data_IF_308340202627
#
_entry.id   IF_308340202627
#
_cell.length_a   1.000
_cell.length_b   1.000
_cell.length_c   1.000
_cell.angle_alpha   90.00
_cell.angle_beta   90.00
_cell.angle_gamma   90.00
#
_symmetry.space_group_name_H-M   'P 1'
#
loop_
_entity.id
_entity.type
_entity.pdbx_description
1 polymer ?
#
# COMPACT_ATOMS: atom_id res chain seq x y z
N UNK A 1 47.81 9.69 15.61
CA UNK A 1 46.60 10.44 15.67
C UNK A 1 46.19 11.00 14.31
N UNK A 2 45.16 11.26 13.82
CA UNK A 2 45.17 11.66 12.41
C UNK A 2 45.44 12.93 11.93
N UNK A 3 45.95 12.58 11.01
CA UNK A 3 46.89 13.84 10.16
C UNK A 3 45.78 15.20 9.72
N UNK A 4 46.63 16.09 10.09
CA UNK A 4 45.85 17.61 9.57
C UNK A 4 44.90 17.65 8.41
N UNK A 5 45.90 16.41 7.68
CA UNK A 5 45.54 16.51 5.82
C UNK A 5 44.19 15.26 5.92
N UNK A 6 44.36 14.22 6.92
CA UNK A 6 42.55 13.10 7.07
C UNK A 6 41.72 14.25 7.74
N UNK A 7 41.80 15.28 8.30
CA UNK A 7 40.81 15.91 9.20
C UNK A 7 40.54 16.79 7.85
N UNK A 8 41.02 17.58 6.90
CA UNK A 8 40.59 18.24 5.86
C UNK A 8 39.73 17.70 5.17
N UNK A 9 40.37 16.58 4.82
CA UNK A 9 39.60 15.83 3.97
C UNK A 9 38.75 14.80 4.70
N UNK A 10 38.07 14.75 5.43
CA UNK A 10 37.07 14.57 6.16
C UNK A 10 35.91 15.61 6.67
N UNK A 11 36.17 16.30 6.60
CA UNK A 11 35.65 17.39 6.60
C UNK A 11 35.14 18.09 5.46
N UNK A 12 35.79 18.24 4.17
CA UNK A 12 35.59 18.43 3.12
C UNK A 12 34.38 17.73 2.58
N UNK A 13 34.33 15.65 2.93
CA UNK A 13 33.80 14.83 2.88
C UNK A 13 32.35 14.89 3.00
N UNK A 14 32.57 15.36 4.47
CA UNK A 14 31.08 15.74 5.45
C UNK A 14 30.09 17.15 4.87
N UNK A 15 31.06 17.83 4.48
CA UNK A 15 30.41 19.26 3.66
C UNK A 15 29.55 19.17 2.61
N UNK A 16 30.18 17.84 1.42
CA UNK A 16 29.63 17.39 0.04
C UNK A 16 28.27 16.62 0.59
N UNK A 17 28.95 15.79 1.71
CA UNK A 17 27.25 14.88 2.13
C UNK A 17 26.23 15.76 2.56
N UNK A 18 26.73 16.66 3.78
CA UNK A 18 25.92 17.73 3.99
C UNK A 18 24.63 18.30 2.86
N UNK A 19 25.50 18.75 1.70
CA UNK A 19 24.76 19.66 0.65
C UNK A 19 23.73 18.82 0.12
N UNK A 20 24.51 17.64 -0.31
CA UNK A 20 23.76 16.11 -1.61
C UNK A 20 22.26 16.49 -0.06
N UNK A 21 22.17 15.71 0.98
CA UNK A 21 21.42 15.47 1.96
C UNK A 21 20.52 16.69 1.67
N UNK A 22 20.73 18.03 2.17
CA UNK A 22 20.11 19.06 2.25
C UNK A 22 19.75 18.97 0.77
N UNK A 23 19.96 18.90 -0.71
CA UNK A 23 19.48 18.65 -1.23
C UNK A 23 17.87 17.35 -1.57
N UNK A 24 18.52 16.67 -1.21
CA UNK A 24 17.15 15.37 -0.92
C UNK A 24 16.52 15.59 -0.32
N UNK A 25 16.58 16.45 0.54
CA UNK A 25 15.45 17.01 1.92
C UNK A 25 14.41 17.88 1.28
N UNK A 26 14.68 18.77 0.17
CA UNK A 26 14.30 19.89 -0.59
C UNK A 26 13.41 18.76 -1.65
N UNK A 27 13.90 18.21 -2.19
CA UNK A 27 13.40 16.91 -3.29
C UNK A 27 12.12 16.41 -2.29
N UNK A 28 12.34 15.91 -1.50
CA UNK A 28 11.38 15.01 -0.67
C UNK A 28 10.22 16.36 0.07
N UNK A 29 10.42 17.03 0.91
CA UNK A 29 9.57 17.93 0.77
C UNK A 29 8.56 18.63 -0.12
N UNK A 30 9.15 18.52 -1.66
CA UNK A 30 8.06 18.75 -2.83
C UNK A 30 7.16 17.69 -2.78
N UNK A 31 7.61 16.60 -3.20
CA UNK A 31 7.10 15.51 -3.07
C UNK A 31 5.80 14.95 -1.95
N UNK A 32 6.47 15.39 -1.09
CA UNK A 32 5.42 15.51 0.39
C UNK A 32 4.45 16.32 0.53
N UNK A 33 4.56 17.85 -0.07
CA UNK A 33 3.51 18.74 -0.27
C UNK A 33 2.38 18.29 -1.68
N UNK A 34 2.84 17.19 -2.40
CA UNK A 34 2.54 17.52 -3.45
C UNK A 34 1.14 16.25 -3.35
N UNK A 35 1.41 15.19 -2.43
CA UNK A 35 0.94 14.24 -2.36
C UNK A 35 -0.28 14.75 -1.42
N UNK A 36 0.05 15.81 -0.48
CA UNK A 36 -0.35 16.21 0.89
C UNK A 36 -1.89 17.04 0.17
N UNK A 37 -1.30 17.48 -1.11
CA UNK A 37 -2.30 18.59 -1.76
C UNK A 37 -3.40 17.78 -2.65
N UNK A 38 -3.00 16.55 -2.98
CA UNK A 38 -3.62 15.45 -3.85
C UNK A 38 -4.39 14.97 -2.90
N UNK A 39 -4.21 14.32 -1.67
CA UNK A 39 -5.13 13.85 -0.61
C UNK A 39 -6.14 14.57 0.03
N UNK A 40 -5.95 16.16 -0.03
CA UNK A 40 -6.74 17.42 1.07
C UNK A 40 -7.58 17.53 -0.24
N UNK A 41 -7.36 17.65 -1.60
CA UNK A 41 -8.28 17.58 -2.98
C UNK A 41 -9.24 16.28 -3.28
N UNK A 42 -8.91 15.34 -2.61
CA UNK A 42 -9.68 14.05 -2.89
C UNK A 42 -10.52 13.78 -2.03
N UNK A 43 -10.39 14.19 -0.62
CA UNK A 43 -11.07 13.96 0.75
C UNK A 43 -12.35 14.52 0.47
N UNK A 44 -12.60 15.46 0.19
CA UNK A 44 -13.87 15.82 0.57
C UNK A 44 -14.95 15.37 -0.73
N UNK A 45 -14.78 14.94 -1.61
CA UNK A 45 -15.02 13.64 -2.61
C UNK A 45 -15.42 12.43 -2.04
N UNK A 46 -14.57 11.48 -1.51
CA UNK A 46 -14.24 10.67 -0.71
C UNK A 46 -15.65 10.96 0.68
N UNK A 47 -15.65 11.51 0.87
CA UNK A 47 -16.50 11.84 2.20
C UNK A 47 -17.95 12.16 1.80
N UNK A 48 -18.15 12.59 1.05
CA UNK A 48 -19.36 12.79 0.04
C UNK A 48 -19.78 11.47 -0.28
N UNK A 49 -18.96 10.73 -1.02
CA UNK A 49 -19.58 9.47 -1.28
C UNK A 49 -19.88 8.42 -0.44
N UNK A 50 -19.26 8.71 0.72
CA UNK A 50 -19.54 7.37 1.91
C UNK A 50 -21.02 8.56 2.30
N UNK A 51 -21.14 9.57 2.63
CA UNK A 51 -22.31 10.10 3.09
C UNK A 51 -23.50 9.71 2.11
N UNK A 52 -23.22 9.90 1.13
CA UNK A 52 -24.58 9.45 -0.11
C UNK A 52 -25.08 7.60 0.18
N UNK A 53 -23.50 7.33 0.28
CA UNK A 53 -23.77 5.86 0.19
C UNK A 53 -24.40 5.46 1.76
N UNK A 54 -24.25 5.72 2.87
CA UNK A 54 -24.95 5.51 3.88
C UNK A 54 -26.58 5.97 4.42
N UNK A 55 -26.18 7.47 3.62
CA UNK A 55 -27.89 7.64 3.34
C UNK A 55 -28.47 6.79 2.67
N UNK A 56 -28.15 6.61 1.96
CA UNK A 56 -29.05 5.93 0.75
C UNK A 56 -29.41 4.32 1.59
N UNK A 57 -28.38 3.35 1.83
CA UNK A 57 -28.70 1.94 3.13
C UNK A 57 -29.57 2.16 4.30
N UNK A 58 -29.95 3.67 4.57
CA UNK A 58 -30.24 3.97 5.76
C UNK A 58 -32.34 4.03 5.32
N UNK A 59 -32.26 4.36 3.58
CA UNK A 59 -33.53 4.98 3.52
C UNK A 59 -34.10 3.90 2.36
N UNK A 60 -32.99 2.62 1.87
CA UNK A 60 -33.58 1.63 1.40
C UNK A 60 -32.86 0.60 2.05
N UNK A 61 -33.54 -0.10 3.08
CA UNK A 61 -33.48 -1.35 3.80
C UNK A 61 -33.10 -2.40 2.93
N UNK A 62 -34.39 -2.64 2.54
CA UNK A 62 -34.63 -3.85 1.31
C UNK A 62 -34.05 -3.74 0.03
N UNK A 63 -32.98 -2.83 -0.12
CA UNK A 63 -32.29 -3.27 -1.26
C UNK A 63 -30.84 -4.13 -0.99
N UNK A 64 -30.55 -5.21 -1.57
CA UNK A 64 -29.68 -6.00 -1.67
C UNK A 64 -28.41 -5.70 -2.53
N UNK A 65 -27.12 -5.52 -1.97
CA UNK A 65 -26.16 -5.13 -2.50
C UNK A 65 -25.82 -6.02 -2.89
N UNK A 66 -25.10 -6.34 -3.90
CA UNK A 66 -23.82 -7.80 -4.56
C UNK A 66 -22.90 -7.25 -3.78
N UNK A 67 -22.36 -6.60 -2.80
CA UNK A 67 -21.05 -6.68 -2.15
C UNK A 67 -21.30 -6.72 -0.51
N UNK A 68 -22.51 -6.94 -0.28
CA UNK A 68 -22.96 -7.02 0.97
C UNK A 68 -23.66 -8.61 1.55
N UNK A 69 -22.96 -9.32 0.60
CA UNK A 69 -23.04 -10.51 1.07
C UNK A 69 -22.07 -11.30 1.79
N UNK A 70 -22.35 -11.89 3.04
CA UNK A 70 -21.99 -12.46 3.92
C UNK A 70 -21.91 -14.24 3.81
N UNK A 71 -20.84 -14.53 3.59
CA UNK A 71 -20.48 -15.70 3.29
C UNK A 71 -18.95 -16.44 3.74
N UNK A 72 -19.13 -17.65 3.69
CA UNK A 72 -17.81 -18.86 5.16
C UNK A 72 -16.57 -18.24 4.16
N UNK A 73 -15.53 -17.79 4.32
CA UNK A 73 -14.25 -16.91 4.12
C UNK A 73 -13.47 -18.51 3.90
N UNK A 74 -13.58 -18.64 2.16
CA UNK A 74 -12.65 -19.43 1.96
C UNK A 74 -11.46 -19.13 1.00
N UNK A 75 -11.13 -17.62 0.66
CA UNK A 75 -10.17 -17.36 -0.26
C UNK A 75 -10.44 -15.95 0.07
N UNK A 76 -9.14 -15.25 0.19
CA UNK A 76 -8.82 -13.58 0.28
C UNK A 76 -7.87 -13.23 -0.65
N UNK A 77 -8.06 -11.98 -0.77
CA UNK A 77 -7.02 -11.15 -1.70
C UNK A 77 -7.12 -10.02 -0.48
N UNK A 78 -5.65 -9.72 -0.37
CA UNK A 78 -4.97 -8.60 0.21
C UNK A 78 -4.15 -7.61 -0.40
N UNK A 79 -4.84 -6.61 -0.32
CA UNK A 79 -4.14 -5.08 -0.80
C UNK A 79 -3.19 -4.79 0.02
N UNK A 80 -1.99 -4.62 -0.06
CA UNK A 80 -1.09 -4.28 0.81
C UNK A 80 -0.24 -3.35 0.45
N UNK A 81 -0.02 -1.84 0.99
CA UNK A 81 0.41 -0.93 0.43
C UNK A 81 1.91 -0.45 1.12
N UNK A 82 3.07 -0.73 0.20
CA UNK A 82 4.49 -0.28 0.73
C UNK A 82 5.24 0.43 0.28
N UNK A 83 6.07 1.53 0.54
CA UNK A 83 7.14 2.37 -0.29
C UNK A 83 7.40 1.53 -1.35
N UNK A 84 8.46 2.60 -2.05
CA UNK A 84 9.25 1.95 -3.05
C UNK A 84 10.54 2.26 -2.46
N UNK A 85 11.09 2.51 -1.29
CA UNK A 85 12.50 3.22 -0.77
C UNK A 85 12.22 2.49 0.55
N UNK A 86 13.51 2.43 1.51
CA UNK A 86 13.69 1.84 2.53
C UNK A 86 13.89 3.00 3.08
N UNK A 87 14.20 4.15 2.85
CA UNK A 87 14.55 5.70 3.80
C UNK A 87 12.70 6.25 4.16
N UNK A 88 12.33 5.21 5.12
CA UNK A 88 11.03 5.67 5.36
C UNK A 88 10.72 5.28 7.74
N UNK A 89 11.81 4.90 7.63
CA UNK A 89 11.79 4.07 9.63
C UNK A 89 11.46 2.84 9.25
N UNK A 90 10.68 2.33 10.15
CA UNK A 90 9.62 1.18 10.22
C UNK A 90 8.83 0.86 9.38
N UNK A 91 8.18 1.83 8.37
CA UNK A 91 6.79 2.09 8.01
C UNK A 91 7.02 0.49 7.01
N UNK A 92 7.91 0.05 6.35
CA UNK A 92 7.78 -1.19 5.21
C UNK A 92 7.66 -2.24 6.44
N UNK A 93 8.98 -2.32 7.49
CA UNK A 93 8.84 -3.41 8.18
C UNK A 93 7.25 -3.75 9.13
N UNK A 94 6.97 -2.70 9.46
CA UNK A 94 5.14 -3.04 10.09
C UNK A 94 4.27 -3.40 9.30
N UNK A 95 4.35 -2.35 8.12
CA UNK A 95 3.08 -3.20 6.84
C UNK A 95 3.36 -5.04 6.77
N UNK A 96 4.63 -5.12 6.68
CA UNK A 96 5.29 -6.43 6.49
C UNK A 96 4.55 -7.44 7.58
N UNK A 97 4.89 -7.00 8.43
CA UNK A 97 4.58 -7.72 10.11
C UNK A 97 3.26 -7.77 9.92
N UNK A 98 2.03 -6.31 9.92
CA UNK A 98 0.58 -6.67 10.19
C UNK A 98 0.31 -7.87 8.50
N UNK A 99 0.97 -7.48 7.25
CA UNK A 99 0.68 -8.33 6.51
C UNK A 99 0.53 -10.02 6.81
N UNK A 100 1.68 -10.10 7.24
CA UNK A 100 2.20 -11.79 7.73
C UNK A 100 1.19 -12.19 8.63
N UNK A 101 0.49 -11.49 10.00
CA UNK A 101 -0.12 -11.38 11.15
C UNK A 101 -1.53 -11.50 10.64
N UNK A 102 -2.02 -11.35 9.64
CA UNK A 102 -3.70 -11.45 8.60
C UNK A 102 -3.75 -12.83 8.16
N UNK A 103 -2.12 -12.83 7.43
CA UNK A 103 -2.01 -14.34 6.46
C UNK A 103 -2.00 -15.43 7.79
N UNK A 104 -1.42 -15.39 8.94
CA UNK A 104 -1.26 -16.36 9.71
C UNK A 104 -2.31 -16.62 10.65
N UNK A 105 -3.30 -15.50 10.74
CA UNK A 105 -4.93 -15.34 10.89
C UNK A 105 -5.83 -16.28 10.36
N UNK A 106 -5.38 -15.75 9.37
CA UNK A 106 -6.60 -16.89 8.20
C UNK A 106 -5.70 -18.08 7.80
N UNK A 107 -4.70 -18.44 8.20
CA UNK A 107 -4.02 -20.08 8.49
C UNK A 107 -4.91 -20.45 9.14
N UNK A 108 -4.84 -20.06 10.64
CA UNK A 108 -5.43 -20.53 11.49
C UNK A 108 -7.36 -21.22 11.11
N UNK A 109 -7.89 -20.05 11.04
CA UNK A 109 -9.13 -20.66 10.22
C UNK A 109 -9.27 -21.79 9.30
N UNK A 110 -7.90 -21.85 9.15
CA UNK A 110 -7.69 -23.32 7.91
C UNK A 110 -7.81 -22.85 6.08
N UNK A 111 -7.52 -21.87 5.83
CA UNK A 111 -6.94 -21.80 4.44
C UNK A 111 -5.45 -21.74 4.55
N UNK A 112 -5.07 -22.14 2.51
CA UNK A 112 -3.94 -22.18 2.84
C UNK A 112 -3.33 -21.19 1.69
N UNK A 113 -2.12 -21.22 1.71
CA UNK A 113 -1.49 -20.30 0.83
C UNK A 113 -2.00 -19.91 -0.43
N UNK A 114 -2.40 -20.69 -0.88
CA UNK A 114 -3.09 -20.65 -2.38
C UNK A 114 -4.61 -19.81 -2.03
N UNK A 115 -4.92 -19.93 -1.15
CA UNK A 115 -6.33 -19.20 -1.08
C UNK A 115 -6.34 -17.72 -0.78
N UNK A 116 -5.04 -17.49 -0.70
CA UNK A 116 -5.20 -15.94 -0.29
C UNK A 116 -4.16 -15.47 -1.43
N UNK A 117 -4.63 -14.63 -2.22
CA UNK A 117 -4.34 -13.81 -3.12
C UNK A 117 -3.20 -12.30 -2.70
N UNK A 118 -1.84 -11.70 -3.17
CA UNK A 118 -1.48 -10.46 -2.71
C UNK A 118 -1.74 -9.65 -4.39
N UNK A 119 -2.15 -8.34 -3.32
CA UNK A 119 -2.20 -7.08 -4.78
C UNK A 119 -1.13 -6.12 -3.84
N UNK A 120 0.16 -6.66 -4.26
CA UNK A 120 1.50 -5.72 -3.33
C UNK A 120 1.76 -4.50 -4.20
N UNK A 121 1.22 -3.27 -3.55
CA UNK A 121 1.42 -2.25 -4.16
C UNK A 121 2.57 -1.05 -3.41
N UNK A 122 3.60 -0.98 -4.33
CA UNK A 122 4.57 -1.02 -3.51
C UNK A 122 5.88 -1.89 -3.91
N UNK A 123 7.36 -1.37 -3.99
CA UNK A 123 8.33 -2.65 -4.14
C UNK A 123 8.57 -3.25 -2.92
N UNK A 124 8.73 -3.18 -1.76
CA UNK A 124 8.91 -3.67 -0.84
C UNK A 124 8.21 -5.07 -0.06
N UNK A 125 6.95 -4.75 -0.37
CA UNK A 125 5.71 -5.32 -0.56
C UNK A 125 6.43 -7.02 -1.24
N UNK A 126 6.31 -6.18 -2.42
CA UNK A 126 6.38 -7.30 -3.95
C UNK A 126 7.85 -8.41 -4.11
N UNK A 127 9.03 -7.49 -3.40
CA UNK A 127 10.07 -7.89 -2.66
C UNK A 127 9.68 -9.66 -2.05
N UNK A 128 9.09 -9.40 -0.67
CA UNK A 128 8.66 -9.71 0.49
C UNK A 128 7.80 -11.22 -0.18
N UNK A 129 6.29 -10.22 -0.78
CA UNK A 129 5.80 -11.58 -1.45
C UNK A 129 6.54 -12.63 -1.88
N UNK A 130 7.14 -12.17 -3.27
CA UNK A 130 7.83 -13.09 -3.81
C UNK A 130 9.27 -13.77 -3.17
N UNK A 131 9.83 -13.57 -2.17
CA UNK A 131 10.62 -14.08 -1.30
C UNK A 131 10.31 -15.48 -0.46
N UNK A 132 8.97 -14.78 -0.58
CA UNK A 132 8.03 -15.88 0.81
C UNK A 132 7.20 -17.06 -0.36
N UNK A 133 7.37 -16.60 -1.56
CA UNK A 133 6.59 -17.70 -2.02
C UNK A 133 5.43 -17.11 -2.44
N UNK A 134 4.71 -16.27 -1.67
CA UNK A 134 3.24 -16.07 -2.02
C UNK A 134 2.42 -15.82 -3.18
N UNK A 135 1.45 -16.14 -3.24
CA UNK A 135 0.65 -15.70 -4.47
C UNK A 135 0.23 -14.14 -4.33
N UNK A 136 0.72 -13.45 -5.74
CA UNK A 136 0.68 -12.17 -6.49
C UNK A 136 -0.17 -12.21 -7.08
N UNK A 137 -0.98 -11.49 -7.18
CA UNK A 137 -1.55 -11.05 -8.66
C UNK A 137 -1.36 -9.97 -9.53
N UNK A 138 0.29 -9.65 -9.42
CA UNK A 138 0.81 -8.70 -10.08
C UNK A 138 1.87 -8.00 -9.74
N UNK A 139 2.43 -6.75 -10.50
CA UNK A 139 3.65 -6.13 -9.80
C UNK A 139 2.36 -4.92 -10.14
N UNK A 140 3.11 -4.24 -8.86
CA UNK A 140 1.91 -2.33 -8.88
C UNK A 140 2.88 -1.80 -8.51
N UNK A 141 4.48 -1.65 -8.69
CA UNK A 141 5.52 -0.71 -7.52
C UNK A 141 5.11 0.64 -8.28
N UNK A 142 4.83 0.96 -9.32
CA UNK A 142 4.66 2.02 -9.92
C UNK A 142 3.83 2.72 -9.07
N UNK A 143 2.49 2.48 -8.74
CA UNK A 143 1.42 3.17 -7.94
C UNK A 143 1.80 3.49 -6.54
N UNK A 144 3.31 2.81 -6.16
CA UNK A 144 3.74 3.90 -4.87
C UNK A 144 3.83 5.19 -5.04
N UNK A 145 4.32 5.24 -6.36
CA UNK A 145 5.12 6.76 -6.51
C UNK A 145 4.70 7.29 -7.15
N UNK A 146 3.48 7.12 -7.97
CA UNK A 146 2.60 7.65 -9.29
C UNK A 146 1.25 6.98 -8.94
N UNK A 147 0.32 7.48 -8.01
CA UNK A 147 -0.80 6.97 -8.18
C UNK A 147 -1.78 7.27 -9.66
N UNK A 148 -2.30 6.22 -10.03
CA UNK A 148 -3.08 6.37 -11.25
C UNK A 148 -4.38 6.00 -11.22
N UNK A 149 -5.24 6.82 -11.12
CA UNK A 149 -6.93 6.74 -11.45
C UNK A 149 -7.91 5.49 -12.05
N UNK A 150 -6.96 5.51 -13.09
CA UNK A 150 -8.03 4.34 -14.17
C UNK A 150 -6.92 2.96 -13.64
N UNK A 151 -5.44 3.17 -13.72
CA UNK A 151 -4.93 1.54 -12.81
C UNK A 151 -5.28 1.22 -11.45
N UNK A 152 -5.99 2.02 -10.31
CA UNK A 152 -6.16 1.97 -9.46
C UNK A 152 -7.86 1.44 -9.96
N UNK A 153 -8.69 2.01 -10.38
CA UNK A 153 -10.26 1.52 -10.27
C UNK A 153 -10.01 -0.08 -11.16
N UNK A 154 -8.62 -0.51 -12.31
CA UNK A 154 -9.12 -1.79 -12.59
C UNK A 154 -8.71 -2.86 -11.72
N UNK A 155 -7.50 -2.39 -10.88
CA UNK A 155 -7.59 -2.72 -9.53
C UNK A 155 -8.89 -3.52 -8.38
N UNK A 156 -9.45 -2.05 -8.56
CA UNK A 156 -10.82 -2.07 -7.87
C UNK A 156 -12.17 -3.19 -8.67
N UNK A 157 -12.12 -2.79 -9.86
CA UNK A 157 -12.87 -3.93 -10.48
C UNK A 157 -12.57 -5.19 -10.75
N UNK A 158 -11.02 -5.17 -10.93
CA UNK A 158 -10.79 -7.11 -10.77
C UNK A 158 -11.08 -7.97 -9.31
N UNK A 159 -10.90 -6.60 -7.95
CA UNK A 159 -11.04 -7.29 -7.30
C UNK A 159 -12.53 -7.71 -6.85
N UNK A 160 -13.15 -7.02 -6.90
CA UNK A 160 -14.94 -6.50 -6.88
C UNK A 160 -15.48 -7.57 -7.84
N UNK A 161 -14.86 -7.42 -9.31
CA UNK A 161 -15.44 -9.03 -10.29
C UNK A 161 -15.30 -10.25 -9.25
N UNK A 162 -13.78 -10.27 -8.79
CA UNK A 162 -13.69 -11.68 -8.34
C UNK A 162 -14.39 -11.88 -6.69
N UNK A 163 -14.98 -10.98 -6.30
CA UNK A 163 -15.74 -11.00 -4.96
C UNK A 163 -17.10 -11.50 -5.51
N UNK A 164 -17.33 -10.74 -6.35
CA UNK A 164 -19.03 -10.80 -7.21
C UNK A 164 -18.93 -12.52 -8.06
N UNK A 165 -17.94 -13.21 -8.70
CA UNK A 165 -17.34 -14.30 -9.20
C UNK A 165 -17.24 -15.63 -8.38
N UNK A 166 -17.40 -14.99 -6.49
CA UNK A 166 -16.68 -16.18 -6.05
C UNK A 166 -15.65 -17.09 -5.90
N UNK A 167 -14.57 -15.85 -6.62
CA UNK A 167 -13.53 -16.52 -6.57
C UNK A 167 -12.62 -16.04 -5.17
N UNK A 168 -12.94 -14.74 -4.44
CA UNK A 168 -12.57 -14.16 -3.45
C UNK A 168 -13.84 -14.01 -2.07
N UNK A 169 -14.04 -14.24 -1.10
CA UNK A 169 -14.95 -13.81 -0.03
C UNK A 169 -14.48 -12.68 0.74
N UNK A 170 -13.39 -12.66 0.53
CA UNK A 170 -12.95 -11.35 1.29
C UNK A 170 -11.94 -10.59 0.94
#
# INVERSE_FOLDING_TARGET
>A
MPSLKEIKSRIASVNSTRKITSAMKMVASSKLHHAQTAIENMLPYENMLEHILKTFLVSAPDVELPFDQERPVKKVALIVFSSNSSLCGGFNANIIKTMLHAIDEYRKQGLTNDDIIIYPIGRKVEEKVRKLGLRSAGSFVHLADKPNSAQCRDISVEAGTMFLEGKVDK
#
